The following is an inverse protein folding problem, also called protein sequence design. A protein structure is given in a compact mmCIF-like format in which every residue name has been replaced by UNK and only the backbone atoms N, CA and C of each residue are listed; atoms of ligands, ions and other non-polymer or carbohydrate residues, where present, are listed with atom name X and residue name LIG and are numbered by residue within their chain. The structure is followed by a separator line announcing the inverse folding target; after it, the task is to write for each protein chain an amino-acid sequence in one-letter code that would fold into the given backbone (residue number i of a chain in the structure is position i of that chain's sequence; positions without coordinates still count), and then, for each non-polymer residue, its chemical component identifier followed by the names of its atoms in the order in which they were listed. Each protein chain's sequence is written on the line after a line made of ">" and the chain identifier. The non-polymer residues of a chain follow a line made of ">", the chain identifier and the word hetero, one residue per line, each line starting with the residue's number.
data_IF_555662898394
#
_entry.id   IF_555662898394
#
_cell.length_a   1.000
_cell.length_b   1.000
_cell.length_c   1.000
_cell.angle_alpha   90.00
_cell.angle_beta   90.00
_cell.angle_gamma   90.00
#
_symmetry.space_group_name_H-M   'P 1'
#
loop_
_entity.id
_entity.type
_entity.pdbx_description
1 polymer ?
#
# COMPACT_ATOMS: atom_id res chain seq x y z
N UNK A 1 -12.12 1.46 38.65
CA UNK A 1 -12.61 1.80 37.42
C UNK A 1 -12.06 1.12 36.03
N UNK A 2 -12.78 0.36 35.75
CA UNK A 2 -12.37 -0.62 34.28
C UNK A 2 -12.82 0.49 33.05
N UNK A 3 -11.74 0.61 32.76
CA UNK A 3 -12.21 1.33 30.87
C UNK A 3 -12.68 0.55 30.26
N UNK A 4 -13.94 0.29 30.22
CA UNK A 4 -14.33 -0.78 28.98
C UNK A 4 -14.05 -0.09 27.82
N UNK A 5 -13.18 0.18 26.92
CA UNK A 5 -13.18 0.73 25.92
C UNK A 5 -13.89 -1.03 24.63
N UNK A 6 -14.81 -0.29 24.25
CA UNK A 6 -15.59 -1.28 23.44
C UNK A 6 -14.69 -1.48 22.35
N UNK A 7 -14.36 -2.41 22.28
CA UNK A 7 -13.68 -3.02 20.33
C UNK A 7 -14.22 -2.76 19.47
N UNK A 8 -14.79 -1.62 18.55
CA UNK A 8 -14.73 -1.49 17.62
C UNK A 8 -14.55 -2.13 16.62
N UNK A 9 -15.33 -3.30 15.84
CA UNK A 9 -15.15 -4.41 14.75
C UNK A 9 -14.25 -3.76 13.88
N UNK A 10 -13.61 -4.29 12.90
CA UNK A 10 -13.13 -3.82 11.85
C UNK A 10 -14.09 -2.94 10.84
N UNK A 11 -15.09 -3.86 10.52
CA UNK A 11 -16.32 -3.42 9.80
C UNK A 11 -16.64 -2.30 10.45
N UNK A 12 -17.37 -2.09 11.80
CA UNK A 12 -17.77 -1.18 12.44
C UNK A 12 -16.95 0.26 12.16
N UNK A 13 -15.63 0.16 12.02
CA UNK A 13 -14.82 1.25 11.93
C UNK A 13 -14.59 1.62 10.13
N UNK A 14 -14.39 0.94 9.80
CA UNK A 14 -14.56 1.20 8.28
C UNK A 14 -15.81 2.10 7.51
N UNK A 15 -17.46 1.64 8.04
CA UNK A 15 -18.32 2.06 7.69
C UNK A 15 -18.40 3.40 8.74
N UNK A 16 -17.90 3.81 9.77
CA UNK A 16 -17.81 5.27 10.32
C UNK A 16 -16.49 6.03 9.08
N UNK A 17 -15.71 5.79 8.72
CA UNK A 17 -15.03 6.42 8.31
C UNK A 17 -15.79 6.93 6.91
N UNK A 18 -16.23 6.01 6.44
CA UNK A 18 -17.20 6.06 5.15
C UNK A 18 -18.11 7.38 5.34
N UNK A 19 -18.74 7.36 6.03
CA UNK A 19 -19.86 8.20 6.95
C UNK A 19 -19.31 9.51 6.85
N UNK A 20 -18.29 9.55 7.34
CA UNK A 20 -17.54 10.85 7.81
C UNK A 20 -16.65 11.36 6.57
N UNK A 21 -16.21 10.49 5.83
CA UNK A 21 -15.98 10.99 4.23
C UNK A 21 -17.05 11.77 3.55
N UNK A 22 -18.09 11.19 3.72
CA UNK A 22 -19.68 11.21 2.85
C UNK A 22 -19.99 12.54 3.60
N UNK A 23 -20.02 12.88 4.63
CA UNK A 23 -19.97 13.85 5.42
C UNK A 23 -19.02 15.37 4.88
N UNK A 24 -18.13 15.28 4.63
CA UNK A 24 -17.10 16.14 3.98
C UNK A 24 -17.60 16.12 2.77
N UNK A 25 -17.47 15.08 1.74
CA UNK A 25 -18.29 15.88 0.25
C UNK A 25 -19.70 16.46 0.25
N UNK A 26 -20.52 16.18 1.44
CA UNK A 26 -21.49 17.08 1.22
C UNK A 26 -21.40 18.51 1.59
N UNK A 27 -20.58 18.40 2.85
CA UNK A 27 -20.07 19.88 3.30
C UNK A 27 -19.65 20.67 2.03
N UNK A 28 -18.83 20.25 1.72
CA UNK A 28 -18.13 20.75 0.53
C UNK A 28 -19.11 21.32 -0.61
N UNK A 29 -19.90 20.39 -1.00
CA UNK A 29 -20.92 20.51 -2.24
C UNK A 29 -22.22 22.03 -1.36
N UNK A 30 -21.91 21.89 -0.33
CA UNK A 30 -23.25 22.93 0.32
C UNK A 30 -22.04 24.05 0.25
N UNK A 31 -21.10 24.40 0.67
CA UNK A 31 -20.42 25.53 0.85
C UNK A 31 -19.42 25.28 0.01
N UNK A 32 -19.47 25.84 -1.14
CA UNK A 32 -18.03 25.86 -2.71
C UNK A 32 -17.18 26.68 -2.35
N UNK A 33 -17.54 27.82 -1.34
CA UNK A 33 -15.87 28.45 -1.29
C UNK A 33 -15.10 27.63 -0.13
N UNK A 34 -15.46 26.49 -0.36
CA UNK A 34 -14.33 25.78 0.57
C UNK A 34 -13.86 24.13 -0.44
N UNK A 35 -13.93 24.48 -2.11
CA UNK A 35 -13.93 23.48 -2.25
C UNK A 35 -12.24 23.14 -2.80
N UNK A 36 -11.55 21.96 -2.27
CA UNK A 36 -10.26 20.97 -2.13
C UNK A 36 -10.53 20.33 -3.06
N UNK A 37 -10.25 20.39 -4.78
CA UNK A 37 -10.41 19.19 -5.83
C UNK A 37 -9.58 17.87 -5.34
N UNK A 38 -8.44 18.47 -4.89
CA UNK A 38 -7.38 17.55 -4.62
C UNK A 38 -7.65 16.35 -3.77
N UNK A 39 -8.86 17.07 -2.20
CA UNK A 39 -8.96 16.33 -1.03
C UNK A 39 -10.47 15.54 -1.63
N UNK A 40 -10.91 16.02 -2.69
CA UNK A 40 -12.41 14.84 -3.14
C UNK A 40 -11.81 13.93 -4.02
N UNK A 41 -10.72 14.08 -4.72
CA UNK A 41 -10.10 13.01 -5.47
C UNK A 41 -9.81 11.91 -4.81
N UNK A 42 -8.45 12.75 -3.48
CA UNK A 42 -8.24 11.62 -2.70
C UNK A 42 -9.34 10.59 -1.94
N UNK A 43 -10.66 11.44 -1.20
CA UNK A 43 -11.15 10.85 -1.00
C UNK A 43 -11.75 9.64 -1.31
N UNK A 44 -12.33 9.99 -3.07
CA UNK A 44 -12.84 8.71 -3.62
C UNK A 44 -12.04 7.59 -3.68
N UNK A 45 -10.74 7.73 -3.89
CA UNK A 45 -9.89 6.90 -4.17
C UNK A 45 -9.32 5.82 -2.98
N UNK A 46 -9.59 6.81 -1.75
CA UNK A 46 -9.03 6.56 -0.29
C UNK A 46 -10.86 5.26 -0.11
N UNK A 47 -11.92 5.61 -0.51
CA UNK A 47 -12.83 4.79 -0.14
C UNK A 47 -12.65 4.00 -0.89
N UNK A 48 -12.63 3.62 -1.97
CA UNK A 48 -12.64 2.43 -2.64
C UNK A 48 -11.42 1.72 -2.22
N UNK A 49 -10.36 1.66 -1.99
CA UNK A 49 -9.62 1.34 -0.95
C UNK A 49 -9.98 0.60 0.46
N UNK A 50 -10.56 1.28 1.08
CA UNK A 50 -11.61 1.22 2.32
C UNK A 50 -12.68 -0.02 1.96
N UNK A 51 -13.56 0.07 1.05
CA UNK A 51 -14.48 -0.52 0.18
C UNK A 51 -13.96 -1.76 0.10
N UNK A 52 -12.45 -1.94 -0.71
CA UNK A 52 -11.93 -3.30 -1.29
C UNK A 52 -11.38 -3.89 -0.33
N UNK A 53 -11.13 -3.15 1.22
CA UNK A 53 -10.22 -4.04 2.34
C UNK A 53 -8.65 -4.20 1.93
N UNK A 54 -8.36 -3.38 1.05
CA UNK A 54 -6.87 -2.88 0.23
C UNK A 54 -6.30 -1.84 1.42
N UNK A 55 -4.75 -2.29 1.49
CA UNK A 55 -3.89 -1.65 2.18
C UNK A 55 -2.72 -1.64 1.62
N UNK A 56 -2.34 -0.13 0.84
CA UNK A 56 -0.84 0.10 0.70
C UNK A 56 -0.08 0.60 1.41
N UNK A 57 1.13 -0.24 1.82
CA UNK A 57 2.14 -0.17 2.91
C UNK A 57 3.43 0.36 1.66
N UNK A 58 4.14 1.70 2.03
CA UNK A 58 5.28 1.79 1.73
C UNK A 58 6.25 1.91 2.42
N UNK A 59 6.94 1.09 2.13
CA UNK A 59 8.36 0.63 2.92
C UNK A 59 9.66 1.83 2.52
N UNK A 60 9.67 3.22 3.16
CA UNK A 60 11.06 3.58 2.66
C UNK A 60 12.38 3.66 3.59
N UNK A 61 13.45 4.25 3.33
CA UNK A 61 14.23 4.34 3.73
C UNK A 61 15.58 4.17 3.40
N UNK A 62 16.83 4.50 3.74
CA UNK A 62 17.84 4.44 3.20
C UNK A 62 18.56 3.15 2.76
N UNK A 63 19.55 2.48 1.95
CA UNK A 63 20.24 1.42 1.78
C UNK A 63 20.51 0.90 2.77
N UNK A 64 20.33 -0.28 2.81
CA UNK A 64 20.97 -1.10 3.90
C UNK A 64 20.24 -1.13 5.46
N UNK A 65 19.19 -0.82 5.33
CA UNK A 65 18.70 -0.11 6.86
C UNK A 65 17.05 -1.46 7.20
N UNK A 66 17.15 -2.50 6.62
CA UNK A 66 16.56 -3.86 6.79
C UNK A 66 15.21 -3.52 6.12
N UNK A 67 14.85 -2.34 4.91
CA UNK A 67 13.83 -2.36 4.20
C UNK A 67 12.86 -3.92 3.33
N UNK A 68 13.82 -4.81 3.37
CA UNK A 68 13.80 -6.47 2.47
C UNK A 68 13.08 -6.67 3.50
N UNK A 69 14.24 -6.89 4.59
CA UNK A 69 13.81 -7.91 6.01
C UNK A 69 13.21 -7.57 6.66
N UNK A 70 12.43 -6.41 6.68
CA UNK A 70 11.02 -6.20 7.32
C UNK A 70 9.89 -6.15 6.72
N UNK A 71 9.99 -6.31 5.10
CA UNK A 71 8.94 -7.17 4.36
C UNK A 71 9.15 -8.67 4.09
N UNK A 72 9.73 -9.34 4.25
CA UNK A 72 10.23 -10.79 4.35
C UNK A 72 9.21 -11.11 5.47
N UNK A 73 9.95 -9.89 6.37
CA UNK A 73 9.25 -10.96 7.95
C UNK A 73 7.59 -10.08 8.08
N UNK A 74 6.91 -9.72 7.48
CA UNK A 74 5.73 -9.05 7.24
C UNK A 74 5.05 -10.56 6.40
N UNK A 75 5.49 -10.90 5.08
CA UNK A 75 5.01 -11.56 4.29
C UNK A 75 5.23 -13.47 5.10
N UNK A 76 6.24 -13.71 5.52
CA UNK A 76 6.49 -14.49 7.01
C UNK A 76 7.22 -15.41 5.76
N UNK A 77 8.07 -15.07 5.05
CA UNK A 77 9.32 -15.62 4.15
C UNK A 77 10.31 -14.67 3.24
N UNK A 78 11.00 -15.70 2.73
CA UNK A 78 12.22 -14.91 2.33
C UNK A 78 11.64 -14.42 0.80
N UNK A 79 11.36 -13.58 0.53
CA UNK A 79 10.33 -13.25 -1.19
C UNK A 79 11.60 -12.21 -1.58
N UNK A 80 12.02 -11.15 -1.00
CA UNK A 80 12.99 -10.31 -1.22
C UNK A 80 14.60 -10.44 -1.12
N UNK A 81 15.47 -10.06 -1.92
CA UNK A 81 16.29 -10.17 -1.77
C UNK A 81 17.02 -9.36 -0.91
N UNK A 82 18.01 -10.21 0.42
CA UNK A 82 18.58 -9.61 1.03
C UNK A 82 19.71 -9.47 0.78
N UNK A 83 20.62 -8.49 0.19
CA UNK A 83 21.90 -8.21 0.05
C UNK A 83 22.25 -7.39 0.43
N UNK A 84 23.80 -7.87 1.44
CA UNK A 84 24.32 -7.21 1.48
C UNK A 84 25.35 -6.41 0.70
N UNK A 85 25.63 -6.26 -0.43
CA UNK A 85 26.33 -5.44 -1.04
C UNK A 85 26.02 -4.68 -2.91
N UNK A 86 24.34 -4.79 -2.60
CA UNK A 86 23.55 -4.06 -3.58
C UNK A 86 22.68 -2.79 -3.20
N UNK A 87 22.71 -2.11 -3.31
CA UNK A 87 21.73 -1.35 -2.82
C UNK A 87 20.18 -1.23 -3.98
N UNK A 88 19.01 -1.36 -3.51
CA UNK A 88 17.94 -1.94 -4.12
C UNK A 88 17.58 -0.19 -4.67
N UNK A 89 17.76 -0.18 -6.01
CA UNK A 89 17.61 0.94 -6.68
C UNK A 89 15.79 0.95 -7.35
N UNK A 90 15.41 0.02 -7.34
CA UNK A 90 14.03 -0.09 -7.75
C UNK A 90 13.19 -0.34 -6.56
N UNK A 91 12.06 -0.21 -6.81
CA UNK A 91 10.39 0.05 -6.67
C UNK A 91 10.47 -1.19 -6.67
N UNK A 92 9.99 -2.06 -5.71
CA UNK A 92 9.12 -3.90 -5.25
C UNK A 92 8.15 -3.47 -5.02
N UNK A 93 6.81 -3.88 -6.07
CA UNK A 93 5.36 -3.77 -5.64
C UNK A 93 5.00 -4.83 -5.36
N UNK A 94 4.69 -5.53 -4.59
CA UNK A 94 3.99 -6.88 -3.94
C UNK A 94 2.59 -6.41 -3.70
N UNK A 95 2.04 -7.61 -4.18
CA UNK A 95 0.50 -7.72 -3.81
C UNK A 95 -0.23 -8.92 -3.70
N UNK A 96 -1.00 -9.41 -2.42
CA UNK A 96 -1.97 -10.71 -2.66
C UNK A 96 -2.25 -11.64 -3.98
N UNK A 97 -1.68 -12.50 -4.29
CA UNK A 97 -2.48 -13.47 -5.24
C UNK A 97 -2.38 -14.65 -4.91
N UNK A 98 -3.39 -14.99 -5.83
CA UNK A 98 -3.77 -16.81 -5.65
C UNK A 98 -2.65 -17.81 -6.41
N UNK A 99 -1.97 -16.64 -7.26
CA UNK A 99 -0.69 -17.67 -8.34
C UNK A 99 0.18 -16.30 -7.66
N UNK A 100 1.83 -17.03 -7.48
CA UNK A 100 2.93 -16.38 -7.37
C UNK A 100 3.47 -16.53 -8.66
N UNK A 101 3.61 -14.85 -8.96
CA UNK A 101 4.27 -14.22 -10.41
C UNK A 101 4.83 -13.15 -10.22
N UNK A 102 6.01 -13.37 -10.93
CA UNK A 102 7.00 -11.98 -11.07
C UNK A 102 7.43 -11.73 -12.34
N UNK A 103 6.94 -10.05 -11.67
CA UNK A 103 7.55 -9.44 -13.14
C UNK A 103 8.21 -8.42 -13.02
N UNK A 104 9.23 -7.78 -13.74
CA UNK A 104 9.03 -6.79 -14.38
C UNK A 104 8.81 -5.68 -15.13
N UNK A 105 8.45 -4.71 -14.40
CA UNK A 105 7.60 -3.26 -15.30
C UNK A 105 8.60 -2.33 -15.39
N UNK A 106 8.62 -2.35 -17.09
CA UNK A 106 9.64 -1.30 -17.78
C UNK A 106 9.06 0.30 -17.66
N UNK A 107 9.35 1.15 -18.05
CA UNK A 107 8.81 2.62 -17.86
C UNK A 107 8.09 3.18 -19.07
N UNK A 108 8.28 2.42 -20.09
CA UNK A 108 7.06 2.30 -21.28
C UNK A 108 5.55 1.27 -20.89
N UNK A 109 5.62 0.81 -19.46
CA UNK A 109 4.65 0.26 -19.54
C UNK A 109 4.52 -1.46 -19.71
N UNK A 110 5.71 -1.81 -20.60
CA UNK A 110 6.01 -3.31 -20.82
C UNK A 110 6.09 -3.96 -19.37
N UNK A 111 5.34 -5.23 -19.54
CA UNK A 111 5.36 -6.24 -18.60
C UNK A 111 6.75 -7.69 -19.19
N UNK A 112 8.03 -8.35 -18.37
CA UNK A 112 8.33 -9.63 -18.54
C UNK A 112 8.12 -10.42 -17.23
N UNK A 113 7.73 -11.70 -17.88
CA UNK A 113 7.82 -12.25 -16.39
C UNK A 113 9.10 -12.90 -16.01
N UNK A 114 9.48 -13.05 -15.02
CA UNK A 114 10.73 -13.47 -14.36
C UNK A 114 10.42 -14.45 -13.45
N UNK A 115 11.62 -15.41 -13.31
CA UNK A 115 11.67 -16.24 -11.71
C UNK A 115 11.91 -15.31 -10.24
N UNK A 116 11.95 -15.89 -9.34
CA UNK A 116 12.14 -15.44 -8.22
C UNK A 116 13.87 -15.39 -7.88
N UNK A 117 14.63 -16.00 -8.34
CA UNK A 117 16.19 -16.05 -8.69
C UNK A 117 16.28 -14.86 -9.49
N UNK A 118 15.49 -14.36 -10.38
CA UNK A 118 15.94 -13.23 -11.01
C UNK A 118 15.79 -11.87 -10.10
N UNK A 119 15.02 -11.79 -9.12
CA UNK A 119 14.52 -10.75 -8.49
C UNK A 119 15.81 -9.79 -8.27
N UNK A 120 17.29 -10.90 -7.74
CA UNK A 120 18.23 -10.03 -7.47
C UNK A 120 18.31 -9.34 -8.53
N UNK A 121 18.86 -9.58 -9.69
CA UNK A 121 19.46 -9.18 -10.51
C UNK A 121 18.58 -7.83 -11.04
N UNK A 122 17.55 -8.03 -11.36
CA UNK A 122 16.74 -6.85 -11.37
C UNK A 122 16.15 -5.49 -10.50
N UNK A 123 17.00 -5.99 -9.33
CA UNK A 123 16.34 -5.13 -8.06
C UNK A 123 17.94 -4.49 -7.89
N UNK A 124 18.97 -4.65 -8.39
CA UNK A 124 20.48 -4.27 -8.09
C UNK A 124 20.49 -3.53 -9.47
N UNK A 125 20.26 -3.41 -10.47
CA UNK A 125 20.74 -2.41 -11.70
C UNK A 125 20.26 -0.93 -11.62
#
# INVERSE_FOLDING_TARGET
>A
MENNKEKISSTQLKSEIIKLMDGMVAFQKAYPKFDFPKVSENFKLTRELIEKGEFNLAVCGKVKNGKSSLINALIGRELLPVCTDVATSRVFKISHSNEEKFYVVYGNGDRKEISQDELATYGSQ
#
